data_IF_088450495042
#
_entry.id   IF_088450495042
#
_cell.length_a   1.000
_cell.length_b   1.000
_cell.length_c   1.000
_cell.angle_alpha   90.00
_cell.angle_beta   90.00
_cell.angle_gamma   90.00
#
_symmetry.space_group_name_H-M   'P 1'
#
loop_
_entity.id
_entity.type
_entity.pdbx_description
1 polymer ?
#
# COMPACT_ATOMS: atom_id res chain seq x y z
N UNK A 1 -10.77 -1.22 -8.97
CA UNK A 1 -10.09 -0.42 -10.01
C UNK A 1 -9.62 0.91 -9.11
N UNK A 2 -8.95 1.09 -8.09
CA UNK A 2 -8.23 2.62 -7.43
C UNK A 2 -7.32 3.25 -7.82
N UNK A 3 -7.33 4.35 -7.87
CA UNK A 3 -6.83 5.58 -8.39
C UNK A 3 -7.37 6.44 -9.33
N UNK A 4 -6.89 7.06 -9.69
CA UNK A 4 -6.97 8.14 -11.04
C UNK A 4 -6.38 8.72 -11.90
N UNK A 5 -6.19 8.96 -13.69
CA UNK A 5 -5.61 9.90 -14.26
C UNK A 5 -5.76 11.01 -14.17
N UNK A 6 -4.61 12.08 -14.34
CA UNK A 6 -4.78 13.26 -14.04
C UNK A 6 -5.15 14.07 -12.79
N UNK A 7 -5.22 15.47 -12.81
CA UNK A 7 -5.17 15.94 -11.55
C UNK A 7 -6.72 16.27 -11.01
N UNK A 8 -7.67 15.81 -11.43
CA UNK A 8 -9.16 15.86 -11.24
C UNK A 8 -9.41 14.43 -10.27
N UNK A 9 -9.01 13.42 -11.07
CA UNK A 9 -9.14 11.82 -10.85
C UNK A 9 -8.39 11.52 -9.36
N UNK A 10 -7.29 12.02 -9.57
CA UNK A 10 -6.33 11.92 -8.27
C UNK A 10 -6.81 12.81 -6.79
N UNK A 11 -7.27 14.12 -7.39
CA UNK A 11 -7.37 14.85 -6.44
C UNK A 11 -8.34 14.08 -5.36
N UNK A 12 -9.73 13.88 -6.52
CA UNK A 12 -10.92 12.93 -6.19
C UNK A 12 -10.73 11.69 -5.23
N UNK A 13 -9.80 10.77 -5.60
CA UNK A 13 -9.13 9.08 -4.67
C UNK A 13 -8.88 9.94 -3.70
N UNK A 14 -7.82 11.05 -3.59
CA UNK A 14 -6.74 11.16 -2.21
C UNK A 14 -7.99 12.07 -1.37
N UNK A 15 -9.27 12.36 -1.91
CA UNK A 15 -9.72 13.13 -0.95
C UNK A 15 -10.98 11.90 -0.70
N UNK A 16 -11.60 11.13 -1.43
CA UNK A 16 -12.59 10.33 -1.04
C UNK A 16 -12.14 8.93 -0.49
N UNK A 17 -11.25 8.66 -0.84
CA UNK A 17 -10.56 7.40 -0.74
C UNK A 17 -9.11 7.04 0.28
N UNK A 18 -8.60 8.09 0.28
CA UNK A 18 -7.02 8.36 0.93
C UNK A 18 -6.79 8.70 2.38
N UNK A 19 -7.00 10.15 2.16
CA UNK A 19 -6.76 11.05 3.17
C UNK A 19 -7.98 11.08 4.00
N UNK A 20 -7.39 10.35 5.28
CA UNK A 20 -8.65 10.81 6.55
C UNK A 20 -9.21 9.58 6.73
N UNK A 21 -9.13 8.45 5.71
CA UNK A 21 -10.12 6.86 5.57
C UNK A 21 -9.10 6.17 6.07
N UNK A 22 -7.93 5.79 6.71
CA UNK A 22 -7.31 5.21 6.99
C UNK A 22 -7.85 4.93 9.15
N UNK A 23 -7.39 3.52 9.33
CA UNK A 23 -7.69 3.38 10.53
C UNK A 23 -7.39 4.37 11.61
N UNK A 24 -7.55 4.72 12.81
CA UNK A 24 -7.07 5.51 13.49
C UNK A 24 -5.67 4.95 14.33
N UNK A 25 -5.54 3.46 14.24
CA UNK A 25 -4.23 3.09 14.71
C UNK A 25 -3.20 3.04 13.75
N UNK A 26 -3.03 3.38 12.55
CA UNK A 26 -2.02 3.30 11.16
C UNK A 26 -1.08 3.60 11.46
N UNK A 27 0.05 2.97 11.81
CA UNK A 27 1.76 2.99 12.08
C UNK A 27 2.70 2.94 10.44
N UNK A 28 3.25 3.89 10.09
CA UNK A 28 3.89 3.76 8.80
C UNK A 28 5.68 3.94 9.48
N UNK A 29 6.10 2.47 9.29
CA UNK A 29 6.98 2.82 9.66
C UNK A 29 8.22 2.51 8.59
N UNK A 30 9.47 3.72 7.96
CA UNK A 30 10.01 3.31 6.78
C UNK A 30 11.60 2.24 7.27
N UNK A 31 11.46 1.54 6.18
CA UNK A 31 12.86 0.89 5.86
C UNK A 31 13.90 1.27 5.41
N UNK A 32 13.53 1.73 3.72
CA UNK A 32 14.38 2.34 3.06
C UNK A 32 13.86 3.26 1.95
N UNK A 33 14.90 4.31 1.33
CA UNK A 33 14.89 5.29 1.08
C UNK A 33 16.00 5.22 -0.39
N UNK A 34 15.41 4.99 -1.04
CA UNK A 34 16.19 5.22 -2.98
C UNK A 34 15.95 6.72 -3.70
N UNK A 35 16.71 7.31 -3.51
CA UNK A 35 16.54 8.96 -4.11
C UNK A 35 17.15 8.73 -5.73
N UNK A 36 16.53 8.86 -6.59
CA UNK A 36 17.07 8.58 -8.08
C UNK A 36 17.22 10.33 -8.38
N UNK A 37 17.71 10.52 -10.21
CA UNK A 37 17.44 11.98 -10.49
C UNK A 37 16.06 12.58 -10.26
N UNK A 38 15.34 11.64 -10.77
CA UNK A 38 13.75 12.30 -10.59
C UNK A 38 12.73 11.18 -10.53
N UNK A 39 12.86 10.33 -9.53
CA UNK A 39 12.23 9.58 -8.81
C UNK A 39 12.50 8.99 -7.16
N UNK A 40 11.73 9.11 -6.43
CA UNK A 40 11.82 8.37 -5.19
C UNK A 40 11.25 6.87 -4.57
N UNK A 41 12.01 5.91 -4.65
CA UNK A 41 11.35 4.94 -3.78
C UNK A 41 11.43 4.59 -2.24
N UNK A 42 10.27 4.04 -1.87
CA UNK A 42 10.34 4.09 -0.31
C UNK A 42 9.61 2.28 -0.48
N UNK A 43 10.55 2.01 0.90
CA UNK A 43 9.93 0.88 1.35
C UNK A 43 9.30 0.97 2.67
N UNK A 44 8.57 0.71 3.01
CA UNK A 44 7.39 1.08 4.14
C UNK A 44 6.81 -0.12 4.90
N UNK A 45 6.91 -0.27 6.10
CA UNK A 45 6.20 -1.16 6.61
C UNK A 45 4.54 -0.17 7.05
N UNK A 46 3.35 -0.90 6.74
CA UNK A 46 2.17 -0.30 7.48
C UNK A 46 1.45 -1.17 8.32
N UNK A 47 0.98 -1.10 9.29
CA UNK A 47 0.53 -1.60 10.22
C UNK A 47 -0.91 -0.71 10.51
N UNK A 48 -2.22 -1.86 11.16
CA UNK A 48 -3.52 -1.01 11.31
C UNK A 48 -4.44 -2.38 12.10
N UNK A 49 -5.06 -1.79 12.61
CA UNK A 49 -6.02 -2.98 12.47
C UNK A 49 -7.55 -2.27 11.94
N UNK A 50 -8.16 -3.47 11.24
CA UNK A 50 -9.26 -3.46 10.01
C UNK A 50 -10.58 -3.18 10.96
N UNK A 51 -10.40 -1.96 11.21
CA UNK A 51 -12.02 -1.15 12.32
C UNK A 51 -12.86 -0.36 11.47
N UNK A 52 -12.52 -0.35 10.25
CA UNK A 52 -13.66 0.56 8.79
C UNK A 52 -13.01 -0.10 7.69
N UNK A 53 -14.05 0.08 6.88
CA UNK A 53 -13.82 -0.35 5.54
C UNK A 53 -12.68 0.65 4.97
N UNK A 54 -11.78 0.01 4.55
CA UNK A 54 -10.56 0.51 3.47
C UNK A 54 -10.49 0.57 1.78
N UNK A 55 -11.42 1.41 1.26
CA UNK A 55 -11.50 1.13 -0.15
C UNK A 55 -10.37 0.95 -1.33
N UNK A 56 -8.80 1.43 -1.21
CA UNK A 56 -8.25 1.17 -2.23
C UNK A 56 -7.85 0.01 -1.90
N UNK A 57 -7.56 -0.88 -0.79
CA UNK A 57 -6.86 -2.23 -0.29
C UNK A 57 -7.89 -3.33 -0.28
N UNK A 58 -9.24 -3.28 0.43
CA UNK A 58 -10.26 -3.71 0.41
C UNK A 58 -11.23 -3.55 0.27
N UNK A 59 -11.70 -2.92 -1.09
CA UNK A 59 -13.13 -2.26 -1.37
C UNK A 59 -13.93 -2.95 -1.08
N UNK A 60 -15.21 -3.29 -0.39
CA UNK A 60 -16.72 -3.78 -0.16
C UNK A 60 -16.43 -4.68 0.92
N UNK A 61 -15.04 -4.72 1.91
CA UNK A 61 -15.03 -5.63 2.76
C UNK A 61 -15.56 -4.93 4.04
N UNK A 62 -16.37 -5.24 4.82
CA UNK A 62 -16.52 -4.98 6.21
C UNK A 62 -15.21 -4.87 7.20
N UNK A 63 -15.21 -3.97 8.50
CA UNK A 63 -14.46 -4.27 9.37
C UNK A 63 -14.03 -5.53 9.56
N UNK A 64 -12.85 -5.93 9.52
CA UNK A 64 -12.89 -7.11 10.06
C UNK A 64 -12.31 -7.56 11.76
N UNK A 65 -11.99 -6.21 12.10
CA UNK A 65 -11.09 -6.06 13.60
C UNK A 65 -9.81 -7.29 13.70
N UNK A 66 -9.21 -7.07 12.93
CA UNK A 66 -7.89 -7.56 12.46
C UNK A 66 -6.92 -7.30 11.97
N UNK A 67 -5.52 -7.08 13.11
CA UNK A 67 -4.46 -6.51 12.79
C UNK A 67 -3.70 -7.23 11.65
N UNK A 68 -3.24 -5.89 11.12
CA UNK A 68 -2.70 -6.26 9.17
C UNK A 68 -1.24 -5.34 9.42
N UNK A 69 -0.45 -6.16 9.55
CA UNK A 69 0.80 -5.56 9.08
C UNK A 69 1.45 -5.82 7.48
N UNK A 70 2.02 -4.78 6.78
CA UNK A 70 2.32 -5.43 5.29
C UNK A 70 3.21 -4.37 4.70
N UNK A 71 4.09 -4.89 3.95
CA UNK A 71 5.13 -4.01 3.41
C UNK A 71 4.94 -3.02 2.21
N UNK A 72 4.84 -1.98 1.70
CA UNK A 72 5.00 -1.06 1.01
C UNK A 72 5.81 -0.76 0.18
N UNK A 73 5.65 -0.35 -1.03
CA UNK A 73 6.71 0.67 -1.69
C UNK A 73 5.63 1.02 -2.51
N UNK A 74 6.38 2.42 -2.41
CA UNK A 74 5.66 3.61 -2.72
C UNK A 74 7.17 3.99 -3.83
N UNK A 75 6.52 4.30 -5.28
CA UNK A 75 7.46 4.75 -6.53
C UNK A 75 6.83 6.07 -7.13
N UNK A 76 7.86 7.11 -6.78
CA UNK A 76 7.22 8.34 -7.05
C UNK A 76 7.83 9.18 -7.74
N UNK A 77 7.18 9.47 -9.10
CA UNK A 77 8.18 9.71 -10.26
C UNK A 77 7.57 11.46 -10.32
N UNK A 78 8.97 12.48 -10.64
CA UNK A 78 9.01 14.07 -10.22
C UNK A 78 9.57 14.72 -11.86
N UNK A 79 8.55 15.42 -12.14
CA UNK A 79 8.76 16.71 -13.34
C UNK A 79 8.70 17.71 -12.77
N UNK A 80 9.84 18.68 -12.64
CA UNK A 80 10.43 19.59 -11.96
C UNK A 80 9.64 19.28 -10.44
N UNK A 81 9.05 20.52 -10.27
CA UNK A 81 8.39 20.33 -8.46
C UNK A 81 7.27 19.60 -8.36
N UNK A 82 6.54 18.84 -9.52
CA UNK A 82 5.08 18.28 -9.68
C UNK A 82 6.04 16.99 -9.77
N UNK A 83 4.82 16.12 -8.97
CA UNK A 83 4.59 14.51 -8.89
C UNK A 83 3.72 14.41 -10.41
N UNK A 84 4.62 13.28 -11.63
CA UNK A 84 4.41 12.75 -12.68
C UNK A 84 3.57 11.82 -12.23
N UNK A 85 3.96 10.63 -11.38
CA UNK A 85 3.05 9.62 -11.43
C UNK A 85 3.70 9.26 -9.93
N UNK A 86 2.73 8.04 -9.45
CA UNK A 86 2.70 7.78 -7.99
C UNK A 86 2.27 5.93 -8.56
N UNK A 87 3.27 4.87 -8.27
CA UNK A 87 2.58 3.96 -8.14
C UNK A 87 3.29 3.22 -6.67
N UNK A 88 1.94 2.48 -5.87
CA UNK A 88 2.47 1.87 -4.73
C UNK A 88 1.73 0.72 -4.61
N UNK A 89 2.58 -0.44 -4.33
CA UNK A 89 2.61 -1.61 -4.02
C UNK A 89 2.29 -2.20 -2.98
N UNK A 90 1.52 -3.60 -2.74
CA UNK A 90 1.68 -4.14 -1.03
C UNK A 90 1.15 -6.12 -1.46
N UNK A 91 1.32 -6.69 -0.81
CA UNK A 91 0.83 -8.02 -1.03
C UNK A 91 0.03 -7.82 -0.55
N UNK A 92 -1.01 -8.07 -1.65
CA UNK A 92 -2.28 -8.83 -1.12
C UNK A 92 -3.06 -9.63 -0.75
N UNK A 93 -2.10 -11.21 -0.48
CA UNK A 93 -2.35 -11.99 -0.52
C UNK A 93 -2.29 -11.99 0.71
N UNK A 94 -0.91 -11.43 1.60
CA UNK A 94 -1.22 -11.68 2.91
C UNK A 94 -2.27 -10.56 3.53
N UNK A 95 -3.15 -9.16 2.93
CA UNK A 95 -3.61 -8.77 3.57
C UNK A 95 -5.11 -9.73 3.44
N UNK A 96 -5.49 -10.63 2.44
CA UNK A 96 -6.73 -11.13 2.35
C UNK A 96 -6.32 -12.71 3.59
N UNK A 97 -4.86 -13.32 3.56
CA UNK A 97 -4.48 -13.90 4.78
C UNK A 97 -5.22 -13.48 5.92
N UNK A 98 -4.32 -12.41 6.43
CA UNK A 98 -4.24 -11.43 7.89
C UNK A 98 -5.92 -11.18 8.30
N UNK A 99 -6.56 -10.73 7.41
CA UNK A 99 -7.96 -9.92 7.29
C UNK A 99 -8.74 -11.12 7.20
N UNK A 100 -8.50 -12.53 6.87
CA UNK A 100 -9.30 -13.87 7.37
C UNK A 100 -10.47 -14.22 6.21
N UNK A 101 -10.07 -13.31 4.90
CA UNK A 101 -11.41 -13.62 3.43
C UNK A 101 -10.73 -14.93 2.75
N UNK A 102 -9.53 -15.35 3.42
CA UNK A 102 -8.61 -16.69 1.75
C UNK A 102 -8.23 -17.12 3.34
N UNK A 103 -8.55 -18.61 3.01
CA UNK A 103 -7.85 -19.50 4.50
C UNK A 103 -6.20 -19.68 3.99
N UNK A 104 -5.34 -20.19 4.98
CA UNK A 104 -4.22 -20.37 4.84
C UNK A 104 -3.61 -21.79 4.40
N UNK A 105 -4.22 -21.69 3.27
CA UNK A 105 -3.64 -23.26 2.39
C UNK A 105 -2.08 -22.92 1.57
N UNK A 106 -1.07 -22.29 2.71
CA UNK A 106 0.30 -22.70 1.98
C UNK A 106 0.48 -21.65 0.69
N UNK A 107 -0.07 -20.62 0.33
CA UNK A 107 0.15 -19.57 0.23
C UNK A 107 1.40 -18.99 -0.05
N UNK A 108 1.88 -18.85 1.52
CA UNK A 108 3.25 -18.47 1.48
C UNK A 108 3.88 -19.23 2.36
N UNK A 109 5.54 -19.18 1.70
CA UNK A 109 6.49 -19.99 1.91
C UNK A 109 6.52 -19.06 4.03
N UNK A 110 6.46 -19.85 4.42
CA UNK A 110 6.40 -19.55 5.71
C UNK A 110 7.19 -18.35 6.22
N UNK A 111 7.32 -17.40 6.98
CA UNK A 111 8.62 -16.04 7.34
C UNK A 111 7.32 -15.11 7.82
N UNK A 112 6.78 -15.23 8.81
CA UNK A 112 6.55 -14.21 9.66
C UNK A 112 7.15 -14.18 11.22
N UNK A 113 7.87 -14.69 11.20
CA UNK A 113 9.17 -14.43 12.86
C UNK A 113 9.38 -13.17 12.90
N UNK A 114 9.13 -11.72 13.09
CA UNK A 114 9.85 -11.00 14.04
C UNK A 114 11.26 -10.13 12.88
N UNK A 115 10.72 -9.09 12.31
CA UNK A 115 11.92 -8.01 12.03
C UNK A 115 13.10 -8.34 10.99
N UNK A 116 13.57 -10.20 11.02
CA UNK A 116 14.69 -10.43 10.22
C UNK A 116 14.37 -10.98 9.34
N UNK A 117 13.21 -11.93 8.49
CA UNK A 117 12.58 -12.46 7.56
C UNK A 117 12.27 -11.47 6.36
N UNK A 118 12.78 -10.27 6.65
CA UNK A 118 12.14 -9.59 4.97
C UNK A 118 12.81 -9.94 3.79
N UNK A 119 14.14 -10.02 4.00
CA UNK A 119 15.24 -9.83 3.01
C UNK A 119 15.42 -11.58 2.21
N UNK A 120 14.37 -12.08 2.45
CA UNK A 120 14.58 -13.87 1.74
C UNK A 120 13.55 -14.48 0.76
N UNK A 121 12.26 -12.95 0.34
CA UNK A 121 11.34 -13.47 -0.46
C UNK A 121 11.37 -13.33 -2.16
N UNK A 122 11.29 -14.27 -2.84
CA UNK A 122 11.31 -14.03 -4.12
C UNK A 122 9.96 -13.46 -4.48
N UNK A 123 10.26 -12.52 -5.41
CA UNK A 123 9.51 -11.57 -5.90
C UNK A 123 7.98 -12.22 -6.35
N UNK A 124 7.05 -11.52 -5.69
CA UNK A 124 5.81 -12.00 -5.57
C UNK A 124 4.52 -10.86 -6.32
N UNK A 125 4.14 -11.34 -7.36
CA UNK A 125 2.92 -10.70 -7.71
C UNK A 125 2.70 -9.36 -7.07
N UNK A 126 2.45 -8.43 -8.38
CA UNK A 126 2.21 -6.90 -7.58
C UNK A 126 0.40 -6.42 -8.17
N UNK A 127 0.03 -6.13 -6.89
CA UNK A 127 -1.47 -5.45 -7.81
C UNK A 127 -1.09 -3.95 -8.17
N UNK A 128 -1.59 -3.38 -9.45
CA UNK A 128 -0.81 -1.72 -9.53
C UNK A 128 -2.23 -1.11 -9.57
N UNK A 129 -2.04 0.20 -8.84
CA UNK A 129 -2.71 1.14 -8.89
C UNK A 129 -1.58 2.51 -9.22
N UNK A 130 -1.92 2.47 -10.25
CA UNK A 130 -1.71 4.02 -11.07
C UNK A 130 -1.88 5.38 -10.96
N UNK A 131 -1.58 6.16 -9.95
CA UNK A 131 -1.71 7.80 -9.52
C UNK A 131 -1.16 8.56 -10.61
N UNK A 132 -1.54 9.12 -11.51
CA UNK A 132 -0.49 10.33 -11.93
C UNK A 132 -1.02 11.99 -11.65
N UNK A 133 -0.33 12.30 -10.51
CA UNK A 133 -0.40 13.55 -9.41
C UNK A 133 0.29 14.88 -10.03
N UNK A 134 -0.16 15.74 -11.20
CA UNK A 134 -0.02 16.89 -11.57
C UNK A 134 -0.28 18.13 -9.70
N UNK A 135 0.31 17.79 -9.23
CA UNK A 135 -0.04 18.87 -7.88
C UNK A 135 1.07 20.16 -7.71
N UNK A 136 1.26 21.11 -8.00
CA UNK A 136 2.43 22.35 -8.10
C UNK A 136 3.21 22.23 -6.63
#
# INVERSE_FOLDING_TARGET
MTGGFGYGEVYSFYKNNFVGKMPKDIKIKPISRTVGKDQVLDEIIISFTHDREIEYMLPGVEPTGKYVEIPHVVIMKFDGSKIAHEHIYWDQASVLVQTGLIEEKIYLLRGFNKQDDYWNYPKISFFCNRLFCLIP
#
